data_IF_387083037926
#
_entry.id   IF_387083037926
#
_cell.length_a   1.000
_cell.length_b   1.000
_cell.length_c   1.000
_cell.angle_alpha   90.00
_cell.angle_beta   90.00
_cell.angle_gamma   90.00
#
_symmetry.space_group_name_H-M   'P 1'
#
loop_
_entity.id
_entity.type
_entity.pdbx_description
1 polymer ?
#
# COMPACT_ATOMS: atom_id res chain seq x y z
N UNK A 1 17.58 -14.95 0.52
CA UNK A 1 17.19 -13.70 -0.24
C UNK A 1 15.92 -14.33 -1.13
N UNK A 2 15.23 -15.61 -1.57
CA UNK A 2 13.98 -15.70 -2.06
C UNK A 2 12.77 -15.19 -1.58
N UNK A 3 12.46 -15.36 -0.64
CA UNK A 3 11.64 -15.40 0.03
C UNK A 3 11.37 -14.09 0.24
N UNK A 4 11.96 -12.92 0.47
CA UNK A 4 11.78 -11.43 0.50
C UNK A 4 11.51 -10.84 -1.08
N UNK A 5 13.05 -11.56 -2.03
CA UNK A 5 12.20 -10.50 -3.23
C UNK A 5 10.78 -11.53 -3.41
N UNK A 6 10.42 -12.50 -3.33
CA UNK A 6 8.93 -13.10 -3.96
C UNK A 6 7.97 -12.01 -3.08
N UNK A 7 8.66 -11.50 -2.18
CA UNK A 7 7.18 -10.87 -0.78
C UNK A 7 7.30 -9.06 -1.87
N UNK A 8 8.47 -9.14 -2.21
CA UNK A 8 8.24 -7.55 -2.88
C UNK A 8 7.74 -7.62 -4.43
N UNK A 9 8.09 -8.90 -5.34
CA UNK A 9 7.20 -9.01 -6.65
C UNK A 9 5.77 -9.16 -6.40
N UNK A 10 5.34 -9.94 -5.25
CA UNK A 10 4.13 -10.02 -5.04
C UNK A 10 3.47 -8.80 -4.73
N UNK A 11 4.10 -7.95 -3.81
CA UNK A 11 3.65 -6.40 -3.89
C UNK A 11 3.39 -5.55 -5.22
N UNK A 12 4.41 -5.47 -5.87
CA UNK A 12 4.47 -5.06 -7.18
C UNK A 12 3.30 -5.34 -7.90
N UNK A 13 2.99 -6.88 -8.13
CA UNK A 13 1.72 -7.41 -8.91
C UNK A 13 0.56 -6.75 -8.30
N UNK A 14 0.04 -7.07 -6.72
CA UNK A 14 -0.53 -6.10 -6.21
C UNK A 14 -0.91 -4.42 -6.37
N UNK A 15 -0.04 -3.86 -6.49
CA UNK A 15 -0.13 -2.44 -6.52
C UNK A 15 -0.37 -2.27 -8.07
N UNK A 16 -0.06 -3.16 -9.03
CA UNK A 16 -0.12 -3.09 -10.93
C UNK A 16 -1.95 -3.16 -10.74
N UNK A 17 -2.29 -4.53 -9.76
CA UNK A 17 -3.41 -4.88 -9.99
C UNK A 17 -4.42 -3.28 -9.23
N UNK A 18 -4.33 -2.88 -8.21
CA UNK A 18 -5.06 -1.60 -7.72
C UNK A 18 -5.22 -0.54 -8.70
N UNK A 19 -3.64 -0.02 -9.54
CA UNK A 19 -3.89 1.09 -10.49
C UNK A 19 -4.66 0.37 -11.23
N UNK A 20 -4.25 -0.62 -12.04
CA UNK A 20 -5.50 -1.00 -13.20
C UNK A 20 -6.88 -1.13 -13.04
N UNK A 21 -7.39 -1.44 -11.44
CA UNK A 21 -9.03 -1.30 -11.18
C UNK A 21 -9.06 0.32 -10.75
N UNK A 22 -8.54 0.80 -10.59
CA UNK A 22 -8.66 2.45 -10.88
C UNK A 22 -8.85 3.33 -12.04
N UNK A 23 -7.54 3.00 -12.79
CA UNK A 23 -7.25 2.97 -14.15
C UNK A 23 -9.03 2.40 -14.85
N UNK A 24 -9.77 1.61 -14.43
CA UNK A 24 -11.16 0.60 -15.46
C UNK A 24 -12.38 2.09 -14.50
N UNK A 25 -12.30 2.35 -13.31
CA UNK A 25 -13.01 2.53 -13.05
C UNK A 25 -12.93 4.36 -12.90
N UNK A 26 -11.95 4.79 -13.22
CA UNK A 26 -12.05 5.81 -14.45
C UNK A 26 -12.30 6.13 -15.01
N UNK A 27 -12.00 5.35 -16.45
CA UNK A 27 -12.80 5.31 -17.37
C UNK A 27 -14.72 5.21 -17.75
N UNK A 28 -15.32 4.19 -16.76
CA UNK A 28 -16.41 4.43 -16.18
C UNK A 28 -16.84 5.48 -16.02
N UNK A 29 -16.17 6.45 -14.83
CA UNK A 29 -16.88 7.59 -14.74
C UNK A 29 -16.29 8.58 -15.54
N UNK A 30 -15.55 8.70 -16.46
CA UNK A 30 -15.17 9.50 -17.06
C UNK A 30 -14.49 10.68 -16.46
N UNK A 31 -13.76 10.52 -15.48
CA UNK A 31 -13.20 11.19 -14.59
C UNK A 31 -12.13 10.66 -14.01
N UNK A 32 -11.22 11.00 -13.93
CA UNK A 32 -10.15 10.35 -12.34
C UNK A 32 -10.70 10.07 -11.30
N UNK A 33 -10.83 9.01 -11.10
CA UNK A 33 -10.88 7.92 -10.07
C UNK A 33 -9.60 7.54 -9.18
N UNK A 34 -9.02 7.73 -8.47
CA UNK A 34 -7.94 7.17 -7.50
C UNK A 34 -8.64 6.77 -6.17
N UNK A 35 -8.29 5.26 -5.85
CA UNK A 35 -8.78 5.43 -4.20
C UNK A 35 -7.73 5.30 -3.59
N UNK A 36 -8.07 6.42 -2.38
CA UNK A 36 -6.88 6.33 -1.32
C UNK A 36 -6.40 4.47 -0.66
N UNK A 37 -5.03 4.66 0.53
CA UNK A 37 -5.07 3.44 0.89
C UNK A 37 -5.95 2.85 2.06
N UNK A 38 -6.37 3.78 2.46
CA UNK A 38 -8.01 3.62 3.39
C UNK A 38 -8.90 3.01 2.77
N UNK A 39 -9.55 3.92 1.95
CA UNK A 39 -10.65 3.46 0.67
C UNK A 39 -10.40 1.83 0.34
N UNK A 40 -8.98 1.58 0.17
CA UNK A 40 -9.06 0.33 -0.17
C UNK A 40 -8.82 -0.91 0.65
N UNK A 41 -8.24 -0.27 1.65
CA UNK A 41 -8.66 -1.51 2.90
C UNK A 41 -9.66 -1.47 3.46
N UNK A 42 -10.60 -0.45 3.65
CA UNK A 42 -11.87 -0.28 4.21
C UNK A 42 -12.65 -1.37 3.15
N UNK A 43 -12.60 -1.59 1.84
CA UNK A 43 -13.17 -2.28 0.84
C UNK A 43 -12.68 -3.89 0.68
N UNK A 44 -11.38 -4.12 1.28
CA UNK A 44 -10.75 -5.48 1.54
C UNK A 44 -11.14 -5.68 2.55
N UNK A 45 -11.19 -4.94 4.07
CA UNK A 45 -11.76 -5.57 5.36
C UNK A 45 -11.62 -4.90 6.15
N UNK A 46 -13.26 -3.97 6.40
CA UNK A 46 -13.22 -2.95 7.42
C UNK A 46 -13.24 -2.76 8.53
N UNK A 47 -13.24 -4.35 9.43
CA UNK A 47 -12.60 -4.32 11.09
C UNK A 47 -11.30 -4.24 10.76
N UNK A 48 -10.51 -5.00 10.34
CA UNK A 48 -9.01 -5.00 10.24
C UNK A 48 -8.64 -3.08 9.90
N UNK A 49 -9.28 -2.54 9.04
CA UNK A 49 -8.93 -1.30 9.29
C UNK A 49 -9.17 -0.15 10.29
N UNK A 50 -10.39 -0.25 10.51
CA UNK A 50 -11.19 0.35 11.94
C UNK A 50 -10.24 -0.12 13.51
N UNK A 51 -9.68 -1.24 13.13
CA UNK A 51 -9.27 -1.52 13.97
C UNK A 51 -7.29 -1.28 14.74
N UNK A 52 -6.79 -1.08 13.43
CA UNK A 52 -5.65 -0.18 13.22
C UNK A 52 -6.03 0.87 13.34
N UNK A 53 -6.64 1.63 12.80
CA UNK A 53 -7.05 3.13 13.25
C UNK A 53 -7.47 3.88 14.75
N UNK A 54 -8.02 2.51 14.85
CA UNK A 54 -8.36 2.88 16.51
C UNK A 54 -6.99 2.59 17.12
N UNK A 55 -6.09 1.99 16.88
CA UNK A 55 -5.20 1.53 17.83
C UNK A 55 -4.41 2.48 17.53
N UNK A 56 -4.03 3.51 16.22
CA UNK A 56 -3.35 4.56 15.93
C UNK A 56 -3.70 5.90 16.53
N UNK A 57 -4.93 6.14 16.49
CA UNK A 57 -5.61 7.36 17.84
C UNK A 57 -5.51 7.44 18.90
N UNK A 58 -5.34 6.01 19.52
CA UNK A 58 -5.40 5.63 20.96
C UNK A 58 -3.84 4.88 21.71
N UNK A 59 -3.11 4.52 20.90
CA UNK A 59 -2.27 3.53 21.36
C UNK A 59 -0.67 4.06 20.69
N UNK A 60 -0.73 4.36 19.39
CA UNK A 60 0.49 4.81 18.82
C UNK A 60 1.39 6.61 19.18
N UNK A 61 2.75 6.09 19.24
CA UNK A 61 3.08 7.08 19.66
C UNK A 61 2.65 8.36 18.75
N UNK A 62 2.79 9.78 19.61
CA UNK A 62 2.12 10.93 18.73
C UNK A 62 2.72 11.20 17.51
N UNK A 63 3.50 11.22 17.41
CA UNK A 63 4.51 11.41 16.12
C UNK A 63 4.68 10.71 14.99
N UNK A 64 3.83 9.40 15.31
CA UNK A 64 3.88 8.22 14.11
C UNK A 64 1.74 8.84 13.60
N UNK A 65 0.96 9.45 14.54
CA UNK A 65 -0.54 9.28 14.09
C UNK A 65 -0.73 10.28 12.98
N UNK A 66 0.36 11.62 12.57
CA UNK A 66 0.07 12.38 11.44
C UNK A 66 0.37 12.09 10.11
N UNK A 67 1.40 11.05 10.05
CA UNK A 67 2.47 10.38 9.28
C UNK A 67 1.58 8.97 8.95
N UNK A 68 0.75 8.59 9.91
CA UNK A 68 0.39 7.46 9.50
C UNK A 68 -1.27 7.52 8.83
N UNK A 69 -1.77 8.93 9.06
CA UNK A 69 -3.14 9.23 8.67
C UNK A 69 -2.63 10.10 7.02
N UNK A 70 -1.91 10.15 6.92
CA UNK A 70 -0.84 11.44 5.79
C UNK A 70 -0.80 10.13 5.04
N UNK A 71 -0.26 8.67 4.91
CA UNK A 71 0.31 7.57 4.21
C UNK A 71 -1.32 6.95 4.29
N UNK A 72 -1.90 6.87 4.66
CA UNK A 72 -3.90 6.17 4.86
C UNK A 72 -4.36 7.19 3.56
N UNK A 73 -4.03 8.58 3.34
CA UNK A 73 -4.62 9.73 2.33
C UNK A 73 -4.37 8.68 0.85
N UNK A 74 -2.85 8.81 0.68
CA UNK A 74 -2.43 8.49 -0.12
C UNK A 74 -3.01 7.31 -1.19
N UNK A 75 -2.76 7.07 -2.57
CA UNK A 75 -3.18 6.64 -3.93
C UNK A 75 -2.43 5.36 -3.71
N UNK A 76 -3.85 4.02 -3.25
CA UNK A 76 -3.03 2.54 -2.78
C UNK A 76 -1.93 2.21 -3.18
N UNK A 77 -2.30 1.69 -4.54
CA UNK A 77 -1.18 0.97 -5.32
C UNK A 77 0.09 2.18 -5.01
N UNK A 78 -0.04 3.33 -5.19
CA UNK A 78 1.10 4.16 -4.92
C UNK A 78 2.13 3.94 -3.87
N UNK A 79 1.16 3.61 -2.55
CA UNK A 79 2.25 2.94 -1.12
C UNK A 79 2.15 1.59 -1.52
N UNK A 80 1.71 0.55 -1.87
CA UNK A 80 1.92 -0.80 -2.15
C UNK A 80 3.04 -1.16 -2.74
N UNK A 81 2.70 0.34 -4.49
CA UNK A 81 4.03 -0.06 -5.02
C UNK A 81 5.48 0.08 -4.52
N UNK A 82 5.41 1.09 -4.22
CA UNK A 82 6.78 1.74 -3.35
C UNK A 82 7.32 0.90 -2.63
N UNK A 83 6.74 0.07 -1.54
CA UNK A 83 6.93 -0.88 -0.89
C UNK A 83 7.41 -2.04 -1.33
N UNK A 84 6.84 -2.42 -2.17
CA UNK A 84 6.86 -3.41 -3.11
C UNK A 84 8.70 -3.52 -3.82
N UNK A 85 8.67 -2.34 -4.45
CA UNK A 85 10.04 -1.84 -4.78
C UNK A 85 11.30 -1.88 -3.72
N UNK A 86 11.06 -1.34 -2.96
CA UNK A 86 11.85 -1.30 -1.69
C UNK A 86 12.21 -2.34 -1.88
N UNK A 87 11.16 -3.48 -1.16
CA UNK A 87 11.10 -5.33 -0.50
C UNK A 87 12.12 -5.55 -1.55
N UNK A 88 11.59 -5.29 -2.89
CA UNK A 88 12.78 -5.85 -3.94
C UNK A 88 14.18 -5.70 -4.39
N UNK A 89 14.31 -4.04 -3.86
CA UNK A 89 15.55 -3.83 -4.46
C UNK A 89 16.54 -3.90 -2.97
N UNK A 90 16.14 -4.08 -2.12
CA UNK A 90 16.80 -4.70 -0.33
C UNK A 90 17.05 -6.03 -0.86
N UNK A 91 16.11 -6.88 -1.68
CA UNK A 91 16.49 -8.25 -1.91
C UNK A 91 17.62 -7.95 -2.85
N UNK A 92 17.51 -7.73 -3.68
CA UNK A 92 18.43 -7.62 -5.03
C UNK A 92 20.16 -6.81 -4.36
N UNK A 93 20.29 -6.02 -3.53
CA UNK A 93 21.30 -5.53 -2.95
C UNK A 93 21.54 -6.26 -2.42
N UNK A 94 21.26 -7.23 -1.85
CA UNK A 94 22.25 -8.54 -0.94
C UNK A 94 22.59 -9.92 -1.39
N UNK A 95 21.55 -9.60 -2.75
CA UNK A 95 22.25 -11.33 -3.69
C UNK A 95 23.46 -10.43 -4.62
N UNK A 96 23.79 -8.96 -4.64
CA UNK A 96 25.20 -8.89 -5.05
C UNK A 96 26.24 -9.07 -4.39
N UNK A 97 25.85 -8.90 -3.05
CA UNK A 97 27.19 -8.39 -1.78
C UNK A 97 27.44 -10.48 -1.78
N UNK A 98 27.34 -11.16 -2.12
CA UNK A 98 27.41 -12.53 -2.31
C UNK A 98 28.05 -13.19 -3.54
#
# INVERSE_FOLDING_TARGET
MIVVRVIGLVLIIVALMALGSDALRSLEAGEVVIRSTSELWTLLNPGSHDAFMGWVQDGAPEGAVSPVATVMSYPAWAVIGVLGVVVAAIAALFDRKD
#
